data_IF_078298061997
#
_entry.id   IF_078298061997
#
_cell.length_a   1.000
_cell.length_b   1.000
_cell.length_c   1.000
_cell.angle_alpha   90.00
_cell.angle_beta   90.00
_cell.angle_gamma   90.00
#
_symmetry.space_group_name_H-M   'P 1'
#
loop_
_entity.id
_entity.type
_entity.pdbx_description
1 polymer ?
#
# COMPACT_ATOMS: atom_id res chain seq x y z
N UNK A 1 -2.78 12.02 8.88
CA UNK A 1 -3.69 10.56 8.47
C UNK A 1 -3.29 10.36 7.36
N UNK A 2 -3.13 9.61 6.77
CA UNK A 2 -2.94 9.55 4.86
C UNK A 2 -4.43 9.50 3.69
N UNK A 3 -3.92 9.88 2.69
CA UNK A 3 -5.63 10.50 2.24
C UNK A 3 -5.80 9.19 1.84
N UNK A 4 -7.43 9.08 1.16
CA UNK A 4 -8.15 8.38 0.40
C UNK A 4 -7.04 8.20 -1.17
N UNK A 5 -7.01 6.73 -1.05
CA UNK A 5 -6.12 6.68 -2.49
C UNK A 5 -4.70 6.73 -2.55
N UNK A 6 -4.01 6.76 -1.39
CA UNK A 6 -2.21 7.24 -0.76
C UNK A 6 -1.95 4.95 -0.60
N UNK A 7 -1.15 5.36 -1.31
CA UNK A 7 -0.53 3.74 -0.52
C UNK A 7 0.55 3.59 0.38
N UNK A 8 0.38 2.67 0.90
CA UNK A 8 1.20 2.20 2.04
C UNK A 8 1.93 1.39 2.02
N UNK A 9 3.16 0.54 2.30
CA UNK A 9 4.20 0.06 1.84
C UNK A 9 4.52 -0.42 3.71
N UNK A 10 4.19 -1.83 3.31
CA UNK A 10 4.94 -2.88 4.57
C UNK A 10 6.16 -3.80 4.01
N UNK A 11 6.90 -4.06 4.68
CA UNK A 11 8.04 -4.37 4.61
C UNK A 11 7.99 -5.72 5.26
N UNK A 12 7.93 -7.10 3.98
CA UNK A 12 7.77 -8.63 4.66
C UNK A 12 9.36 -8.87 3.95
N UNK A 13 9.53 -10.23 4.58
CA UNK A 13 10.80 -11.11 4.36
C UNK A 13 11.05 -10.85 2.85
N UNK A 14 10.50 -11.42 2.51
CA UNK A 14 11.09 -11.75 0.91
C UNK A 14 10.62 -10.72 -0.35
N UNK A 15 9.37 -9.94 0.09
CA UNK A 15 8.92 -8.60 -0.85
C UNK A 15 8.59 -7.67 -0.33
N UNK A 16 7.71 -6.53 -0.73
CA UNK A 16 6.88 -5.55 -0.13
C UNK A 16 5.65 -5.59 -0.54
N UNK A 17 4.61 -5.92 0.63
CA UNK A 17 3.55 -5.31 0.07
C UNK A 17 2.93 -4.18 0.16
N UNK A 18 2.03 -4.01 -0.40
CA UNK A 18 1.69 -2.68 -0.87
C UNK A 18 -0.06 -2.57 -0.62
N UNK A 19 -0.50 -1.62 0.17
CA UNK A 19 -1.70 -1.14 0.53
C UNK A 19 -2.40 0.16 0.14
N UNK A 20 -3.80 0.25 -0.52
CA UNK A 20 -4.34 1.50 -0.50
C UNK A 20 -5.11 1.69 0.20
N UNK A 21 -5.47 2.86 0.73
CA UNK A 21 -6.56 2.90 1.80
C UNK A 21 -7.59 3.37 0.97
N UNK A 22 -8.66 2.82 0.99
CA UNK A 22 -10.22 2.98 0.39
C UNK A 22 -10.92 4.12 1.61
N UNK A 23 -10.90 3.87 3.06
CA UNK A 23 -12.00 4.51 3.84
C UNK A 23 -11.21 5.19 5.07
N UNK A 24 -11.13 6.29 5.62
CA UNK A 24 -11.35 6.44 7.26
C UNK A 24 -12.36 5.99 8.19
N UNK A 25 -11.74 5.30 9.12
CA UNK A 25 -12.55 4.82 10.25
C UNK A 25 -12.95 5.62 11.12
N UNK A 26 -11.92 6.64 11.22
CA UNK A 26 -12.06 7.44 12.40
C UNK A 26 -11.14 7.32 13.32
N UNK A 27 -10.63 7.73 14.79
CA UNK A 27 -9.55 7.13 15.87
C UNK A 27 -8.10 6.93 14.89
N UNK A 28 -7.78 8.09 14.27
CA UNK A 28 -6.41 7.88 13.49
C UNK A 28 -6.33 6.37 12.97
N UNK A 29 -7.39 5.79 12.51
CA UNK A 29 -7.50 4.65 11.86
C UNK A 29 -7.90 4.78 10.32
N UNK A 30 -7.42 3.53 9.72
CA UNK A 30 -7.83 3.74 8.34
C UNK A 30 -8.33 2.19 7.72
N UNK A 31 -8.97 1.96 6.85
CA UNK A 31 -9.17 1.15 5.51
C UNK A 31 -8.62 0.74 4.66
N UNK A 32 -7.31 -0.46 4.46
CA UNK A 32 -6.96 -0.75 3.24
C UNK A 32 -7.75 -1.55 2.35
N UNK A 33 -7.33 -2.11 1.62
CA UNK A 33 -6.67 -3.58 0.65
C UNK A 33 -5.71 -3.39 -0.12
N UNK A 34 -5.10 -4.77 0.18
CA UNK A 34 -3.78 -5.40 0.29
C UNK A 34 -3.76 -5.69 -1.50
N UNK A 35 -2.60 -5.12 -2.10
CA UNK A 35 -1.98 -5.36 -4.01
C UNK A 35 -1.48 -6.81 -3.47
N UNK A 36 -1.74 -7.97 -2.54
CA UNK A 36 -0.67 -9.30 -2.70
C UNK A 36 -1.74 -10.12 -1.86
N UNK A 37 -1.30 -11.19 -1.33
CA UNK A 37 -0.98 -11.72 0.03
C UNK A 37 -1.27 -11.51 1.33
N UNK A 38 -2.21 -11.07 1.92
CA UNK A 38 -1.88 -10.84 3.62
C UNK A 38 -1.19 -12.11 4.46
N UNK A 39 -0.92 -12.79 3.62
CA UNK A 39 -0.18 -14.22 4.65
C UNK A 39 0.72 -13.60 5.42
N UNK A 40 0.90 -13.88 6.97
CA UNK A 40 2.01 -14.42 7.71
C UNK A 40 1.98 -12.37 8.31
N UNK A 41 1.10 -11.29 7.93
CA UNK A 41 1.04 -10.62 7.95
C UNK A 41 0.79 -10.06 9.39
N UNK A 42 0.97 -9.75 10.69
CA UNK A 42 0.93 -9.67 12.03
C UNK A 42 0.48 -8.41 12.41
N UNK A 43 -0.24 -7.69 13.66
CA UNK A 43 -0.83 -6.79 14.29
C UNK A 43 0.41 -6.07 14.71
N UNK A 44 0.55 -5.11 14.72
CA UNK A 44 1.81 -3.97 14.97
C UNK A 44 3.14 -4.07 13.88
N UNK A 45 2.72 -4.37 12.95
CA UNK A 45 3.35 -4.38 12.01
C UNK A 45 3.56 -3.03 11.41
N UNK A 46 4.89 -2.46 11.15
CA UNK A 46 5.35 -0.84 10.66
C UNK A 46 4.53 -0.55 9.25
N UNK A 47 3.68 0.24 9.31
CA UNK A 47 3.27 0.93 7.55
C UNK A 47 3.87 2.00 7.78
N UNK A 48 4.52 2.20 6.29
CA UNK A 48 5.39 3.50 5.77
C UNK A 48 3.85 3.91 4.83
N UNK A 49 3.79 5.58 4.90
CA UNK A 49 2.74 6.06 3.93
C UNK A 49 3.91 6.73 2.90
N UNK A 50 2.96 6.65 1.46
CA UNK A 50 4.37 6.59 0.42
C UNK A 50 4.25 8.26 0.25
N UNK A 51 2.87 8.63 0.73
CA UNK A 51 2.14 10.16 0.26
C UNK A 51 1.43 10.39 -0.81
N UNK A 52 1.70 9.51 -1.65
CA UNK A 52 0.78 9.31 -2.97
C UNK A 52 0.07 8.08 -3.31
N UNK A 53 -0.63 8.00 -4.24
CA UNK A 53 -1.00 7.01 -4.90
C UNK A 53 -0.16 6.10 -5.38
N UNK A 54 -0.81 4.96 -5.61
CA UNK A 54 -0.23 3.97 -5.91
C UNK A 54 -0.13 4.13 -7.89
N UNK A 55 1.49 4.10 -8.12
CA UNK A 55 2.25 4.58 -9.12
C UNK A 55 2.67 3.26 -10.07
N UNK A 56 2.63 3.73 -11.25
CA UNK A 56 3.30 2.66 -12.28
C UNK A 56 3.78 3.07 -13.22
N UNK A 57 5.16 2.22 -13.63
CA UNK A 57 5.91 3.16 -14.86
C UNK A 57 4.86 3.65 -16.15
N UNK A 58 5.00 3.94 -16.92
CA UNK A 58 4.22 4.46 -18.01
C UNK A 58 5.73 5.05 -19.16
N UNK A 59 5.24 4.92 -20.26
CA UNK A 59 5.85 5.39 -21.65
C UNK A 59 6.30 4.17 -22.84
N UNK A 60 7.29 4.47 -23.26
CA UNK A 60 8.20 3.68 -24.55
C UNK A 60 8.74 2.61 -23.62
N UNK A 61 9.02 2.76 -22.59
CA UNK A 61 10.05 2.02 -21.50
C UNK A 61 8.59 0.61 -21.47
N UNK A 62 8.09 0.85 -21.09
CA UNK A 62 6.45 -0.13 -21.00
C UNK A 62 5.84 -0.94 -22.09
N UNK A 63 6.66 -0.82 -23.31
CA UNK A 63 5.89 -1.32 -24.48
C UNK A 63 6.54 -2.53 -24.96
N UNK A 64 5.88 -3.93 -24.91
CA UNK A 64 6.62 -4.96 -25.28
C UNK A 64 6.43 -6.19 -23.70
N UNK A 65 6.37 -5.25 -22.60
CA UNK A 65 6.19 -6.22 -21.21
C UNK A 65 4.46 -6.34 -20.99
#
# INVERSE_FOLDING_TARGET
MPDIFHALEIAMQKDKLILEVQQHLGSGSVRTVAMSSTDGLRRGAKVVNTNKPISVPVGKETLGR
#
